data_IF_633788360310
#
_entry.id   IF_633788360310
#
_cell.length_a   1.000
_cell.length_b   1.000
_cell.length_c   1.000
_cell.angle_alpha   90.00
_cell.angle_beta   90.00
_cell.angle_gamma   90.00
#
_symmetry.space_group_name_H-M   'P 1'
#
loop_
_entity.id
_entity.type
_entity.pdbx_description
1 polymer ?
#
# COMPACT_ATOMS: atom_id res chain seq x y z
N UNK A 1 -1.61 -16.89 8.81
CA UNK A 1 -0.98 -16.01 8.56
C UNK A 1 0.47 -16.08 9.23
N UNK A 2 0.57 -16.22 10.77
CA UNK A 2 1.52 -15.91 11.17
C UNK A 2 2.51 -17.16 10.78
N UNK A 3 2.63 -19.15 10.83
CA UNK A 3 3.14 -19.73 10.00
C UNK A 3 3.77 -19.28 8.74
N UNK A 4 3.13 -18.87 7.99
CA UNK A 4 3.41 -18.16 6.60
C UNK A 4 4.53 -17.23 6.67
N UNK A 5 3.85 -16.21 7.78
CA UNK A 5 5.22 -15.07 7.64
C UNK A 5 6.57 -15.67 8.29
N UNK A 6 6.35 -16.29 9.26
CA UNK A 6 7.25 -17.15 9.50
C UNK A 6 8.28 -18.36 8.80
N UNK A 7 7.68 -18.87 7.80
CA UNK A 7 8.72 -19.52 6.70
C UNK A 7 8.84 -18.78 5.51
N UNK A 8 8.84 -17.52 5.77
CA UNK A 8 9.62 -16.52 5.02
C UNK A 8 8.34 -16.40 3.63
N UNK A 9 7.14 -16.30 4.11
CA UNK A 9 5.92 -15.85 3.30
C UNK A 9 5.76 -14.19 3.32
N UNK A 10 5.30 -13.85 1.98
CA UNK A 10 4.73 -12.50 1.69
C UNK A 10 3.65 -12.08 1.29
N UNK A 11 3.28 -11.31 2.30
CA UNK A 11 1.52 -10.74 2.23
C UNK A 11 1.54 -9.20 1.83
N UNK A 12 0.86 -9.34 0.73
CA UNK A 12 -0.44 -7.83 -0.03
C UNK A 12 -1.36 -7.64 0.05
N UNK A 13 -1.49 -6.36 1.15
CA UNK A 13 -2.89 -6.07 1.50
C UNK A 13 -3.02 -4.72 0.54
N UNK A 14 -4.37 -4.94 -0.16
CA UNK A 14 -4.81 -3.57 -0.90
C UNK A 14 -6.20 -3.06 -0.72
N UNK A 15 -5.98 -2.06 -0.41
CA UNK A 15 -7.51 -0.80 0.05
C UNK A 15 -7.96 -1.51 1.46
N UNK A 16 -9.64 -2.07 0.85
CA UNK A 16 -10.49 -2.81 2.24
C UNK A 16 -9.56 -3.82 2.85
N UNK A 17 -8.98 -4.45 1.97
CA UNK A 17 -8.37 -5.85 2.66
C UNK A 17 -7.76 -5.38 4.22
N UNK A 18 -7.64 -4.03 4.14
CA UNK A 18 -7.09 -3.98 5.78
C UNK A 18 -8.09 -3.80 6.91
N UNK A 19 -9.49 -4.19 6.50
CA UNK A 19 -10.82 -4.15 7.50
C UNK A 19 -10.57 -5.36 8.31
N UNK A 20 -10.23 -5.10 9.27
CA UNK A 20 -9.97 -6.16 10.93
C UNK A 20 -11.23 -6.60 11.33
N UNK A 21 -12.55 -6.26 11.02
CA UNK A 21 -13.67 -6.91 11.20
C UNK A 21 -14.01 -7.10 12.64
N UNK A 22 -13.36 -6.15 13.44
CA UNK A 22 -13.75 -6.58 14.58
C UNK A 22 -12.27 -6.67 15.39
N UNK A 23 -11.30 -7.65 14.48
CA UNK A 23 -10.10 -8.17 15.24
C UNK A 23 -9.22 -7.26 14.70
N UNK A 24 -9.37 -6.03 14.74
CA UNK A 24 -8.04 -5.13 14.07
C UNK A 24 -6.80 -4.89 14.84
N UNK A 25 -6.82 -5.06 15.70
CA UNK A 25 -5.72 -5.23 16.92
C UNK A 25 -4.61 -6.10 16.71
N UNK A 26 -5.45 -7.31 16.51
CA UNK A 26 -4.72 -8.35 15.92
C UNK A 26 -4.21 -8.21 14.76
N UNK A 27 -5.16 -8.17 13.75
CA UNK A 27 -4.53 -7.69 12.22
C UNK A 27 -3.83 -6.88 12.70
N UNK A 28 -3.54 -5.33 12.96
CA UNK A 28 -1.96 -4.66 13.32
C UNK A 28 -1.25 -5.02 13.46
N UNK A 29 -1.38 -6.46 14.70
CA UNK A 29 0.23 -6.99 14.70
C UNK A 29 0.58 -7.43 13.66
N UNK A 30 0.35 -7.86 12.49
CA UNK A 30 0.57 -8.70 11.03
C UNK A 30 0.66 -7.45 10.33
N UNK A 31 0.01 -6.66 10.08
CA UNK A 31 -0.28 -5.83 8.76
C UNK A 31 0.00 -4.06 9.80
N UNK A 32 0.57 -3.47 10.51
CA UNK A 32 0.66 -2.50 10.81
C UNK A 32 -0.22 -1.88 11.36
N UNK A 33 -1.28 -1.48 10.34
CA UNK A 33 -2.18 -0.54 10.91
C UNK A 33 -3.68 -1.50 10.21
N UNK A 34 -4.20 -1.14 10.92
CA UNK A 34 -5.90 -1.87 9.92
C UNK A 34 -7.01 -1.37 10.65
N UNK A 35 -8.00 -1.61 10.15
CA UNK A 35 -9.28 -0.54 10.28
C UNK A 35 -10.17 -1.42 10.71
N UNK A 36 -10.74 -0.43 11.78
CA UNK A 36 -12.20 -0.79 12.31
C UNK A 36 -13.26 -0.24 11.47
N UNK A 37 -14.06 -0.51 10.94
CA UNK A 37 -15.43 -0.35 9.94
C UNK A 37 -16.17 0.60 11.17
N UNK A 38 -16.41 1.74 10.70
CA UNK A 38 -17.19 2.84 11.34
C UNK A 38 -16.44 3.78 12.20
N UNK A 39 -14.87 3.29 12.57
CA UNK A 39 -14.21 3.99 13.77
C UNK A 39 -12.64 4.39 13.02
N UNK A 40 -12.72 4.74 11.48
CA UNK A 40 -11.72 5.19 10.97
C UNK A 40 -12.48 6.43 10.06
N UNK A 41 -11.29 7.42 9.63
CA UNK A 41 -11.78 8.85 9.03
C UNK A 41 -11.22 8.04 7.26
N UNK A 42 -12.17 8.37 6.42
CA UNK A 42 -11.68 8.45 4.73
C UNK A 42 -12.49 9.12 4.08
N UNK A 43 -11.63 9.45 2.87
CA UNK A 43 -12.34 10.17 2.16
C UNK A 43 -12.13 10.12 0.58
N UNK A 44 -13.20 9.91 -0.81
CA UNK A 44 -12.67 10.28 -1.62
C UNK A 44 -12.01 11.26 -2.06
N UNK A 45 -11.05 11.04 -3.66
CA UNK A 45 -10.86 12.20 -4.48
C UNK A 45 -9.54 12.51 -4.83
N UNK A 46 -9.17 13.80 -5.09
CA UNK A 46 -7.68 13.79 -5.44
C UNK A 46 -6.55 13.80 -4.24
N UNK A 47 -5.93 12.61 -4.39
CA UNK A 47 -5.07 12.61 -3.49
C UNK A 47 -3.32 12.64 -3.59
N UNK A 48 -2.41 13.59 -3.44
CA UNK A 48 -1.10 13.55 -4.11
C UNK A 48 -0.22 12.76 -2.92
N UNK A 49 0.24 12.14 -3.21
CA UNK A 49 1.22 11.21 -2.59
C UNK A 49 2.60 11.09 -2.36
N UNK A 50 3.41 11.86 -1.45
CA UNK A 50 4.80 11.79 -0.96
C UNK A 50 5.97 10.43 -0.64
N UNK A 51 6.07 10.29 -2.05
CA UNK A 51 7.30 8.98 -1.33
C UNK A 51 8.86 9.38 -1.38
N UNK A 52 9.08 10.73 -1.12
CA UNK A 52 10.69 11.18 -0.74
C UNK A 52 10.88 10.38 0.67
N UNK A 53 9.94 10.05 1.53
CA UNK A 53 10.68 9.48 2.76
C UNK A 53 11.13 8.16 2.94
N UNK A 54 10.66 7.59 1.38
CA UNK A 54 11.17 6.26 1.35
C UNK A 54 12.15 5.76 0.02
N UNK A 55 12.39 6.85 -0.24
CA UNK A 55 13.43 7.17 -1.43
C UNK A 55 14.96 6.08 -1.91
N UNK A 56 15.05 5.46 -0.12
CA UNK A 56 16.33 4.65 -0.48
C UNK A 56 15.03 3.29 -0.35
N UNK A 57 14.32 2.87 -0.21
CA UNK A 57 13.10 1.54 0.06
C UNK A 57 13.13 1.05 -1.92
N UNK A 58 13.42 -0.10 -2.16
CA UNK A 58 13.70 -0.22 -3.58
C UNK A 58 12.09 -0.53 -3.93
N UNK A 59 11.03 -0.43 -3.38
CA UNK A 59 9.69 -0.93 -4.05
C UNK A 59 9.51 0.50 -4.42
N UNK A 60 9.68 1.99 -4.05
CA UNK A 60 9.35 3.52 -3.75
C UNK A 60 10.82 4.32 -4.39
N UNK A 61 11.68 3.45 -5.20
CA UNK A 61 12.94 3.24 -5.90
C UNK A 61 12.49 4.73 -7.27
N UNK A 62 12.50 5.45 -7.50
CA UNK A 62 12.39 6.75 -8.62
C UNK A 62 10.78 6.79 -8.38
N UNK A 63 10.07 6.80 -7.07
CA UNK A 63 8.92 7.59 -7.08
C UNK A 63 8.96 9.11 -6.25
N UNK A 64 8.64 9.95 -6.70
CA UNK A 64 8.48 11.07 -5.79
C UNK A 64 7.11 11.88 -5.17
N UNK A 65 6.39 12.36 -6.49
CA UNK A 65 5.24 12.72 -5.98
C UNK A 65 4.26 12.48 -6.82
N UNK A 66 3.74 11.44 -6.48
CA UNK A 66 2.41 11.17 -7.56
C UNK A 66 0.68 11.59 -7.03
N UNK A 67 -0.06 12.06 -8.44
CA UNK A 67 -1.26 12.60 -8.06
C UNK A 67 -2.06 11.61 -8.38
N UNK A 68 -2.94 11.01 -7.82
CA UNK A 68 -4.32 9.94 -8.01
C UNK A 68 -5.57 10.07 -7.62
N UNK A 69 -6.49 10.16 -8.16
CA UNK A 69 -7.98 9.89 -7.46
C UNK A 69 -8.54 8.93 -7.15
N UNK A 70 -8.33 8.71 -6.03
CA UNK A 70 -8.99 7.85 -5.17
C UNK A 70 -9.38 7.48 -3.56
N UNK A 71 -9.46 6.75 -2.84
CA UNK A 71 -9.66 6.62 -1.69
C UNK A 71 -8.53 6.40 -0.22
N UNK A 72 -8.32 7.70 0.61
CA UNK A 72 -7.54 7.76 1.24
C UNK A 72 -8.11 7.07 3.10
N UNK A 73 -7.42 6.42 3.63
CA UNK A 73 -7.91 5.90 5.21
C UNK A 73 -6.80 6.72 6.08
N UNK A 74 -7.17 7.33 7.34
CA UNK A 74 -6.57 7.33 8.48
C UNK A 74 -6.95 7.00 9.74
N UNK A 75 -6.89 7.37 11.03
CA UNK A 75 -7.13 6.66 12.48
C UNK A 75 -7.37 5.28 11.78
N UNK A 76 -6.44 3.94 11.70
CA UNK A 76 -6.29 3.29 11.31
C UNK A 76 -5.88 2.55 12.62
N UNK A 77 -6.05 1.64 13.38
CA UNK A 77 -5.77 0.76 14.94
C UNK A 77 -4.11 0.16 14.43
N UNK A 78 -2.93 0.39 15.04
CA UNK A 78 -2.10 -0.13 15.34
C UNK A 78 -0.92 1.19 15.81
N UNK A 79 0.38 0.80 15.65
CA UNK A 79 1.94 1.32 16.12
C UNK A 79 2.34 1.69 14.60
N UNK A 80 2.18 3.09 14.41
CA UNK A 80 3.21 3.66 13.18
C UNK A 80 4.84 3.83 13.52
N UNK A 81 5.04 3.12 14.63
CA UNK A 81 6.51 2.90 14.77
C UNK A 81 6.85 1.24 14.53
N UNK A 82 5.67 0.64 14.04
CA UNK A 82 6.71 -0.73 13.39
C UNK A 82 6.08 -0.66 12.08
N UNK A 83 5.88 0.03 11.56
CA UNK A 83 5.68 0.33 9.86
C UNK A 83 6.79 1.14 9.47
N UNK A 84 7.66 0.37 8.45
CA UNK A 84 8.17 1.64 7.69
C UNK A 84 7.24 2.56 6.07
N UNK A 85 7.26 3.34 6.26
CA UNK A 85 6.26 4.06 5.36
C UNK A 85 6.53 4.32 4.16
N UNK A 86 6.32 4.10 3.30
CA UNK A 86 6.65 4.01 1.70
C UNK A 86 6.13 5.61 1.17
N UNK A 87 4.73 5.62 1.37
CA UNK A 87 4.35 6.41 1.00
C UNK A 87 2.94 7.32 1.70
N UNK A 88 3.00 8.72 1.40
CA UNK A 88 2.10 9.53 2.75
C UNK A 88 0.89 10.60 1.59
N UNK A 89 0.21 10.47 2.37
CA UNK A 89 -1.02 11.51 1.69
C UNK A 89 -1.43 12.49 3.23
N UNK A 90 -1.97 13.74 2.64
CA UNK A 90 -2.27 14.91 3.76
C UNK A 90 -3.53 14.86 4.21
N UNK A 91 -3.95 14.23 4.85
CA UNK A 91 -5.02 14.18 5.67
C UNK A 91 -5.28 14.70 6.86
N UNK A 92 -6.47 15.55 7.25
CA UNK A 92 -6.80 16.14 8.43
C UNK A 92 -5.74 16.87 8.83
N UNK A 93 -4.67 17.76 8.29
CA UNK A 93 -3.12 18.38 8.16
C UNK A 93 -2.10 17.82 8.54
N UNK A 94 -2.25 16.35 8.23
CA UNK A 94 -0.83 15.89 8.67
C UNK A 94 -0.40 14.49 7.55
N UNK A 95 0.89 14.09 7.49
CA UNK A 95 0.72 13.12 6.34
C UNK A 95 0.66 11.96 7.42
N UNK A 96 -0.25 11.24 6.18
CA UNK A 96 -1.14 10.01 6.57
C UNK A 96 -0.33 8.81 5.83
N UNK A 97 0.00 7.63 6.23
CA UNK A 97 0.74 6.08 5.73
C UNK A 97 -0.72 5.91 4.59
N UNK A 98 -0.13 5.64 3.72
CA UNK A 98 -0.86 5.23 2.32
C UNK A 98 -0.48 4.18 1.26
N UNK A 99 0.98 4.22 1.75
CA UNK A 99 2.04 2.81 1.63
C UNK A 99 2.81 2.53 2.69
N UNK A 100 3.29 1.18 3.54
CA UNK A 100 4.08 0.58 4.24
C UNK A 100 4.33 -0.57 4.01
N UNK A 101 5.33 -0.66 4.93
CA UNK A 101 5.58 -2.26 4.66
C UNK A 101 6.23 -2.39 6.14
N UNK A 102 6.47 -3.84 6.27
CA UNK A 102 6.40 -4.54 7.79
C UNK A 102 7.59 -5.71 7.20
N UNK A 103 8.41 -6.08 8.34
CA UNK A 103 9.22 -6.97 8.10
C UNK A 103 9.00 -7.73 9.43
N UNK A 104 8.79 -8.83 9.71
CA UNK A 104 8.32 -9.96 10.18
C UNK A 104 9.32 -11.34 9.84
N UNK A 105 10.68 -11.26 10.15
CA UNK A 105 12.01 -11.50 10.18
C UNK A 105 11.54 -12.69 10.43
N UNK A 106 11.49 -13.96 8.92
CA UNK A 106 11.91 -13.81 7.55
C UNK A 106 10.65 -12.88 6.69
N UNK A 107 9.43 -13.18 7.80
CA UNK A 107 8.26 -12.74 6.25
C UNK A 107 8.36 -11.32 5.72
N UNK A 108 7.57 -10.80 4.98
CA UNK A 108 7.31 -9.34 4.55
C UNK A 108 5.84 -9.25 4.40
N UNK A 109 5.33 -7.61 4.78
CA UNK A 109 4.16 -7.35 4.21
C UNK A 109 4.27 -5.79 3.77
N UNK A 110 3.87 -5.85 2.37
CA UNK A 110 3.25 -4.72 1.95
C UNK A 110 1.72 -4.03 1.86
N UNK A 111 1.70 -3.00 2.17
CA UNK A 111 0.11 -2.63 2.27
C UNK A 111 -0.24 -1.28 1.43
N UNK A 112 -1.29 -0.96 0.56
CA UNK A 112 -1.62 0.07 -0.45
C UNK A 112 -2.92 0.34 0.06
N UNK A 113 -3.28 1.86 0.22
CA UNK A 113 -4.72 2.36 0.94
C UNK A 113 -5.41 2.84 -0.48
N UNK A 114 -4.87 3.01 -1.55
CA UNK A 114 -5.14 3.10 -2.58
C UNK A 114 -5.60 1.86 -3.57
N UNK A 115 -6.37 2.12 -4.41
CA UNK A 115 -7.34 0.76 -5.04
C UNK A 115 -8.28 0.60 -4.75
N UNK A 116 -8.97 1.62 -4.76
CA UNK A 116 -10.72 1.76 -4.56
C UNK A 116 -11.14 1.71 -5.75
N UNK A 117 -10.39 2.53 -6.75
CA UNK A 117 -10.86 2.29 -8.13
C UNK A 117 -10.18 1.86 -9.14
N UNK A 118 -11.32 1.30 -10.36
CA UNK A 118 -10.31 0.49 -11.29
C UNK A 118 -9.75 1.41 -12.06
N UNK A 119 -9.59 2.49 -12.26
CA UNK A 119 -8.82 3.46 -12.97
C UNK A 119 -7.48 4.10 -12.27
N UNK A 120 -7.28 3.13 -11.27
CA UNK A 120 -6.20 3.60 -10.47
C UNK A 120 -5.10 2.50 -10.85
N UNK A 121 -5.33 1.47 -11.04
CA UNK A 121 -5.34 0.06 -11.66
C UNK A 121 -4.80 0.06 -13.01
N UNK A 122 -5.19 1.14 -14.19
CA UNK A 122 -4.96 1.65 -15.23
C UNK A 122 -3.90 2.55 -15.43
N UNK A 123 -3.32 2.88 -14.24
CA UNK A 123 -2.23 3.78 -14.11
C UNK A 123 -0.82 3.14 -14.30
N UNK A 124 -0.05 3.05 -14.94
CA UNK A 124 1.33 2.53 -15.31
C UNK A 124 2.20 2.83 -14.04
N UNK A 125 2.39 3.67 -13.13
CA UNK A 125 3.06 4.37 -11.90
C UNK A 125 2.45 3.13 -10.97
N UNK A 126 0.85 3.59 -10.61
CA UNK A 126 0.86 2.80 -9.21
C UNK A 126 0.74 1.12 -9.61
N UNK A 127 0.34 0.70 -10.83
CA UNK A 127 0.96 -0.77 -11.76
C UNK A 127 2.36 -1.22 -11.22
N UNK A 128 3.51 -0.37 -11.39
CA UNK A 128 4.46 -0.45 -11.02
C UNK A 128 4.89 -0.82 -9.50
N UNK A 129 4.21 -0.02 -8.50
CA UNK A 129 4.17 0.34 -7.30
C UNK A 129 3.68 -0.75 -6.85
N UNK A 130 2.18 -1.73 -7.40
CA UNK A 130 2.06 -2.66 -7.08
C UNK A 130 2.84 -4.08 -6.87
N UNK A 131 3.45 -3.99 -8.59
CA UNK A 131 3.74 -5.19 -8.78
C UNK A 131 5.42 -5.05 -8.26
N UNK A 132 6.19 -3.77 -7.66
CA UNK A 132 7.35 -4.28 -6.92
C UNK A 132 6.77 -4.58 -5.22
N UNK A 133 5.90 -3.90 -5.03
CA UNK A 133 5.28 -4.36 -3.17
C UNK A 133 5.43 -5.87 -3.79
N UNK A 134 4.76 -6.58 -4.47
CA UNK A 134 4.37 -8.02 -4.57
C UNK A 134 5.75 -8.49 -4.72
N UNK A 135 6.39 -8.19 -6.28
CA UNK A 135 8.53 -8.96 -5.56
C UNK A 135 8.68 -8.61 -4.21
N UNK A 136 9.04 -7.94 -3.61
CA UNK A 136 9.28 -7.36 -2.74
C UNK A 136 8.94 -8.27 -1.91
N UNK A 137 7.65 -8.17 -1.30
CA UNK A 137 6.85 -9.01 -0.23
C UNK A 137 7.26 -10.53 -0.47
N UNK A 138 7.42 -11.42 -2.22
CA UNK A 138 7.97 -12.41 -2.55
C UNK A 138 8.68 -12.63 -2.16
N UNK A 139 9.96 -11.82 -1.82
CA UNK A 139 11.99 -12.17 -1.63
C UNK A 139 12.25 -12.07 -3.13
N UNK A 140 11.62 -11.35 -3.97
CA UNK A 140 12.06 -11.85 -5.57
C UNK A 140 12.58 -10.09 -6.05
N UNK A 141 13.80 -9.97 -6.44
CA UNK A 141 14.02 -8.83 -7.77
C UNK A 141 12.80 -7.93 -7.61
N UNK A 142 12.50 -6.71 -7.31
CA UNK A 142 12.11 -5.75 -6.94
C UNK A 142 11.75 -5.43 -8.47
N UNK A 143 12.31 -5.65 -9.54
CA UNK A 143 11.85 -5.50 -11.01
C UNK A 143 11.27 -6.53 -11.70
N UNK A 144 11.47 -7.68 -10.91
CA UNK A 144 10.91 -8.97 -11.94
C UNK A 144 9.80 -8.68 -12.89
N UNK A 145 8.43 -8.11 -12.65
CA UNK A 145 7.79 -7.73 -13.01
C UNK A 145 7.06 -6.46 -13.63
N UNK A 146 8.27 -5.58 -14.05
CA UNK A 146 8.12 -4.19 -14.57
C UNK A 146 7.94 -4.42 -16.36
N UNK A 147 8.40 -5.65 -17.23
CA UNK A 147 8.00 -5.85 -18.40
C UNK A 147 6.46 -6.03 -18.53
N UNK A 148 5.89 -6.58 -17.33
CA UNK A 148 3.79 -6.55 -17.67
C UNK A 148 3.14 -5.03 -17.32
N UNK A 149 3.89 -3.80 -17.28
CA UNK A 149 3.17 -2.56 -16.60
C UNK A 149 3.72 -1.92 -18.13
N UNK A 150 2.84 -2.28 -18.55
CA UNK A 150 2.09 -1.37 -20.39
C UNK A 150 1.40 -0.34 -19.68
N UNK A 151 1.94 0.35 -20.58
CA UNK A 151 1.36 2.03 -20.58
C UNK A 151 0.06 2.07 -20.99
N UNK A 152 -0.24 0.93 -22.30
CA UNK A 152 -1.67 0.72 -22.92
C UNK A 152 -2.70 -0.51 -22.00
N UNK A 153 -2.47 -0.87 -20.70
CA UNK A 153 -3.10 -1.46 -20.24
C UNK A 153 -4.56 -1.08 -20.02
N UNK A 154 -5.13 0.19 -20.11
CA UNK A 154 -6.31 0.53 -20.50
C UNK A 154 -6.34 1.68 -21.29
N UNK A 155 -6.47 1.84 -22.85
CA UNK A 155 -6.39 3.40 -23.04
C UNK A 155 -8.39 3.73 -23.90
N UNK A 156 -9.06 3.12 -23.45
CA UNK A 156 -10.79 2.96 -24.21
C UNK A 156 -11.11 4.17 -23.26
N UNK A 157 -11.65 4.98 -23.51
CA UNK A 157 -12.76 6.06 -22.62
C UNK A 157 -13.95 4.66 -22.17
N UNK A 158 -14.31 4.71 -21.43
CA UNK A 158 -16.08 4.47 -20.77
C UNK A 158 -16.81 5.57 -22.11
N UNK A 159 -17.76 4.99 -21.75
CA UNK A 159 -18.90 5.59 -22.98
C UNK A 159 -19.83 6.27 -21.86
#
# INVERSE_FOLDING_TARGET
>A
IDGFLQRNGGLVYVHWAVDGRGGQVEMAKRIGLASLGGSIRYRHGPLEIDFEPAADHPVARNFHKIRWVDESYWMLTGDPARIRIIGTSLEDNAPRPVFWTIDHEPGRVFVSIPGHYMWTFDDPAFRTLLLRGIAWAGHRDVDRFNDIVRLDARLVPSP
#
